data_IF_349773283519
#
_entry.id   IF_349773283519
#
_cell.length_a   1.000
_cell.length_b   1.000
_cell.length_c   1.000
_cell.angle_alpha   90.00
_cell.angle_beta   90.00
_cell.angle_gamma   90.00
#
_symmetry.space_group_name_H-M   'P 1'
#
loop_
_entity.id
_entity.type
_entity.pdbx_description
1 polymer ?
#
# COMPACT_ATOMS: atom_id res chain seq x y z
N UNK A 1 29.13 -3.90 -17.11
CA UNK A 1 28.13 -3.04 -17.39
C UNK A 1 28.04 -1.57 -16.44
N UNK A 2 27.89 -0.28 -17.44
CA UNK A 2 27.18 0.49 -16.58
C UNK A 2 25.90 0.94 -16.57
N UNK A 3 25.40 1.64 -15.05
CA UNK A 3 24.45 1.74 -14.59
C UNK A 3 23.39 2.57 -16.29
N UNK A 4 22.11 2.16 -16.55
CA UNK A 4 21.95 3.05 -17.79
C UNK A 4 20.81 3.41 -16.73
N UNK A 5 20.75 5.32 -16.78
CA UNK A 5 19.46 5.95 -16.38
C UNK A 5 18.11 5.48 -17.03
N UNK A 6 16.90 5.30 -15.97
CA UNK A 6 15.57 4.86 -16.27
C UNK A 6 14.99 5.78 -16.71
N UNK A 7 14.26 5.58 -17.76
CA UNK A 7 12.99 6.96 -18.30
C UNK A 7 11.66 6.58 -18.07
N UNK A 8 11.33 7.42 -17.95
CA UNK A 8 9.70 7.10 -17.72
C UNK A 8 8.74 6.36 -19.35
N UNK A 9 8.33 4.88 -19.08
CA UNK A 9 7.86 3.91 -19.37
C UNK A 9 8.64 3.43 -20.07
N UNK A 10 10.02 3.21 -19.74
CA UNK A 10 11.12 2.50 -20.25
C UNK A 10 10.59 0.72 -20.18
N UNK A 11 11.16 -0.08 -21.11
CA UNK A 11 10.94 -1.08 -21.56
C UNK A 11 11.81 -1.90 -20.40
N UNK A 12 11.25 -3.08 -19.07
CA UNK A 12 11.82 -3.82 -18.31
C UNK A 12 12.18 -5.07 -18.94
N UNK A 13 13.01 -5.75 -19.34
CA UNK A 13 13.36 -6.83 -19.85
C UNK A 13 13.64 -7.72 -18.44
N UNK A 14 13.72 -9.59 -19.10
CA UNK A 14 14.20 -10.49 -17.81
C UNK A 14 15.41 -10.45 -17.79
N UNK A 15 15.61 -10.76 -16.80
CA UNK A 15 17.08 -10.63 -15.50
C UNK A 15 17.51 -9.31 -15.91
N UNK A 16 16.60 -7.92 -15.75
CA UNK A 16 17.16 -6.39 -15.67
C UNK A 16 16.94 -5.97 -13.69
N UNK A 17 18.35 -5.91 -13.56
CA UNK A 17 18.69 -5.39 -12.20
C UNK A 17 18.51 -3.58 -12.25
N UNK A 18 17.66 -3.63 -10.99
CA UNK A 18 17.18 -2.19 -11.05
C UNK A 18 17.88 -1.92 -9.98
N UNK A 19 18.37 -0.46 -9.37
CA UNK A 19 18.87 -0.01 -8.43
C UNK A 19 18.41 1.61 -8.12
N UNK A 20 17.29 1.90 -7.58
CA UNK A 20 17.17 3.28 -7.08
C UNK A 20 18.08 4.14 -6.04
N UNK A 21 18.12 5.34 -6.44
CA UNK A 21 19.09 6.23 -5.33
C UNK A 21 17.95 6.94 -4.35
N UNK A 22 18.40 7.90 -3.68
CA UNK A 22 17.68 8.22 -2.35
C UNK A 22 16.72 9.34 -3.36
N UNK A 23 15.66 9.24 -2.54
CA UNK A 23 14.23 10.28 -2.31
C UNK A 23 13.83 9.35 -4.38
N UNK A 24 14.41 8.41 -4.75
CA UNK A 24 13.74 7.53 -6.08
C UNK A 24 12.75 6.85 -5.61
N UNK A 25 11.91 6.95 -6.75
CA UNK A 25 10.46 5.77 -6.83
C UNK A 25 10.51 5.42 -8.48
N UNK A 26 9.97 3.86 -8.50
CA UNK A 26 9.92 3.47 -9.30
C UNK A 26 8.65 2.03 -9.46
N UNK A 27 7.97 2.25 -10.79
CA UNK A 27 7.11 1.80 -10.61
C UNK A 27 6.77 0.79 -12.10
N UNK A 28 6.71 -0.83 -11.62
CA UNK A 28 7.43 -1.84 -12.81
C UNK A 28 5.92 -2.46 -12.61
N UNK A 29 5.63 -2.55 -13.78
CA UNK A 29 4.39 -3.45 -14.42
C UNK A 29 4.90 -4.59 -14.72
N UNK A 30 4.61 -6.10 -14.51
CA UNK A 30 4.79 -6.85 -14.43
C UNK A 30 3.67 -7.78 -15.11
N UNK A 31 4.20 -8.43 -16.56
CA UNK A 31 2.96 -9.39 -16.87
C UNK A 31 1.63 -8.82 -17.06
N UNK A 32 1.98 -7.64 -16.96
CA UNK A 32 0.59 -6.73 -16.67
C UNK A 32 -0.61 -6.95 -15.50
N UNK A 33 0.24 -7.84 -14.92
CA UNK A 33 -0.90 -8.85 -13.61
C UNK A 33 -0.23 -8.04 -12.25
N UNK A 34 0.94 -7.86 -12.06
CA UNK A 34 1.58 -7.37 -10.50
C UNK A 34 1.89 -5.84 -10.98
N UNK A 35 1.71 -4.76 -10.00
CA UNK A 35 2.69 -3.66 -10.48
C UNK A 35 3.63 -3.93 -8.74
N UNK A 36 4.72 -3.05 -9.04
CA UNK A 36 5.84 -3.13 -8.18
C UNK A 36 6.25 -2.01 -7.75
N UNK A 37 5.95 -1.62 -7.07
CA UNK A 37 6.54 -0.28 -6.24
C UNK A 37 7.66 -0.10 -5.62
N UNK A 38 9.12 0.49 -6.13
CA UNK A 38 10.10 0.21 -5.85
C UNK A 38 10.39 1.42 -5.25
N UNK A 39 10.94 1.72 -3.77
CA UNK A 39 11.53 2.64 -2.78
C UNK A 39 12.88 3.12 -3.28
N UNK A 40 13.29 4.15 -2.59
CA UNK A 40 14.82 4.91 -3.10
C UNK A 40 15.31 3.34 -1.67
N UNK A 41 16.84 3.17 -2.48
CA UNK A 41 18.05 2.97 -2.17
C UNK A 41 17.76 0.84 -2.12
N UNK A 42 16.75 0.73 -3.50
CA UNK A 42 16.65 -0.60 -3.12
C UNK A 42 17.23 -1.36 -4.30
N UNK A 43 17.48 -2.19 -4.31
CA UNK A 43 17.82 -3.32 -5.16
C UNK A 43 17.43 -4.46 -5.81
N UNK A 44 16.40 -4.75 -6.89
CA UNK A 44 15.76 -6.17 -7.04
C UNK A 44 16.57 -6.45 -8.42
N UNK A 45 16.37 -7.28 -8.97
CA UNK A 45 16.54 -8.28 -9.97
C UNK A 45 15.01 -9.03 -10.21
N UNK A 46 14.42 -8.81 -11.60
CA UNK A 46 13.29 -9.41 -12.23
C UNK A 46 13.67 -10.58 -12.79
N UNK A 47 12.53 -11.63 -12.74
CA UNK A 47 12.98 -12.75 -13.37
C UNK A 47 11.27 -12.83 -14.14
N UNK A 48 11.34 -13.15 -15.25
CA UNK A 48 10.19 -13.84 -15.70
C UNK A 48 9.88 -14.76 -16.61
N UNK A 49 9.44 -16.06 -16.25
CA UNK A 49 9.67 -17.15 -17.21
C UNK A 49 8.05 -17.67 -16.90
N UNK A 50 7.84 -18.87 -17.60
CA UNK A 50 6.13 -19.17 -18.19
C UNK A 50 6.01 -19.62 -16.97
N UNK A 51 4.55 -18.93 -16.61
CA UNK A 51 3.72 -19.04 -15.55
C UNK A 51 4.29 -18.53 -14.66
N UNK A 52 5.26 -17.80 -13.89
CA UNK A 52 6.22 -17.64 -12.57
C UNK A 52 6.98 -16.11 -13.07
N UNK A 53 6.70 -15.45 -12.22
CA UNK A 53 7.19 -14.01 -12.05
C UNK A 53 8.46 -14.10 -10.78
N UNK A 54 9.87 -13.98 -10.54
CA UNK A 54 10.05 -13.71 -9.78
C UNK A 54 10.72 -12.24 -9.39
N UNK A 55 10.37 -11.81 -8.43
CA UNK A 55 11.64 -10.58 -7.84
C UNK A 55 12.68 -10.90 -6.46
N UNK A 56 13.81 -10.67 -6.96
CA UNK A 56 14.68 -11.13 -6.64
C UNK A 56 15.45 -9.65 -5.67
N UNK A 57 14.88 -9.38 -4.23
CA UNK A 57 15.26 -8.64 -3.76
C UNK A 57 16.29 -8.33 -2.55
N UNK A 58 17.31 -7.11 -3.10
CA UNK A 58 18.76 -7.92 -2.42
C UNK A 58 18.83 -6.85 -1.13
N UNK A 59 18.06 -5.60 -1.30
CA UNK A 59 17.90 -4.00 -0.57
C UNK A 59 17.14 -3.47 -0.53
N UNK A 60 16.09 -3.36 0.47
CA UNK A 60 15.44 -1.79 0.81
C UNK A 60 13.91 -2.22 0.53
N UNK A 61 13.08 -1.54 0.06
CA UNK A 61 11.74 -1.25 0.40
C UNK A 61 10.80 -1.70 -0.55
N UNK A 62 9.90 -2.25 -1.28
CA UNK A 62 8.80 -2.88 -2.28
C UNK A 62 7.82 -2.94 -1.61
N UNK A 63 6.53 -2.34 -2.39
CA UNK A 63 5.17 -3.07 -2.45
C UNK A 63 4.53 -3.95 -3.50
N UNK A 64 4.20 -4.35 -3.42
CA UNK A 64 3.56 -5.15 -4.54
C UNK A 64 1.93 -5.29 -4.48
N UNK A 65 1.36 -5.45 -5.42
CA UNK A 65 0.17 -5.52 -5.48
C UNK A 65 -0.25 -6.07 -6.83
N UNK A 66 -0.91 -7.31 -6.62
CA UNK A 66 -1.37 -8.47 -7.63
C UNK A 66 -2.95 -8.79 -7.74
N UNK A 67 -3.32 -8.35 -8.91
CA UNK A 67 -4.49 -8.42 -9.80
C UNK A 67 -4.69 -9.87 -9.75
N UNK A 68 -5.30 -10.76 -8.63
CA UNK A 68 -6.18 -11.97 -8.89
C UNK A 68 -6.35 -12.75 -10.35
N UNK A 69 -7.46 -11.53 -10.85
CA UNK A 69 -8.37 -11.67 -11.65
C UNK A 69 -7.80 -11.77 -12.85
N UNK A 70 -6.55 -11.30 -13.25
CA UNK A 70 -5.55 -11.32 -14.29
C UNK A 70 -4.47 -11.88 -14.22
N UNK A 71 -3.88 -12.89 -13.29
CA UNK A 71 -3.46 -14.12 -13.03
C UNK A 71 -4.01 -15.17 -13.50
N UNK A 72 -3.26 -16.45 -14.66
CA UNK A 72 -4.05 -17.59 -15.57
C UNK A 72 -3.94 -18.74 -13.74
N UNK A 73 -4.66 -19.72 -13.58
CA UNK A 73 -4.59 -20.67 -12.94
C UNK A 73 -3.11 -21.18 -12.96
N UNK A 74 -2.39 -21.57 -11.76
CA UNK A 74 -0.85 -22.20 -11.81
C UNK A 74 0.15 -20.69 -12.06
N UNK A 75 -0.13 -19.73 -12.01
CA UNK A 75 0.15 -18.37 -11.93
C UNK A 75 0.98 -18.24 -10.49
N UNK A 76 2.27 -17.51 -10.23
CA UNK A 76 2.43 -17.31 -9.20
C UNK A 76 3.35 -16.12 -9.18
N UNK A 77 3.72 -15.12 -8.41
CA UNK A 77 4.99 -14.39 -8.24
C UNK A 77 5.43 -14.73 -7.24
N UNK A 78 7.09 -14.58 -7.14
CA UNK A 78 7.49 -14.90 -6.42
C UNK A 78 7.86 -13.62 -5.80
N UNK A 79 8.92 -13.39 -4.91
CA UNK A 79 9.50 -12.31 -3.94
C UNK A 79 10.99 -12.95 -2.89
N UNK A 80 12.00 -13.21 -3.18
CA UNK A 80 13.01 -13.74 -2.77
C UNK A 80 13.86 -12.93 -2.53
N UNK A 81 14.21 -12.73 -0.98
CA UNK A 81 14.73 -11.91 -0.03
C UNK A 81 15.93 -13.07 0.01
N UNK A 82 17.00 -12.21 1.36
CA UNK A 82 18.27 -13.44 1.67
C UNK A 82 17.60 -14.47 2.80
N UNK A 83 16.27 -13.85 3.48
CA UNK A 83 15.44 -14.55 4.66
C UNK A 83 14.84 -15.82 4.31
N UNK A 84 14.04 -15.24 3.01
CA UNK A 84 12.59 -15.81 3.03
C UNK A 84 12.59 -15.78 1.37
N UNK A 85 11.68 -16.67 0.56
CA UNK A 85 10.87 -16.41 -0.08
C UNK A 85 9.10 -16.45 -0.04
N UNK A 86 8.49 -15.49 -1.01
CA UNK A 86 7.15 -15.05 -0.29
C UNK A 86 6.52 -15.46 -1.90
N UNK A 87 5.59 -16.67 -1.43
CA UNK A 87 4.87 -17.14 -2.77
C UNK A 87 3.11 -15.89 -2.93
N UNK A 88 2.92 -15.06 -3.80
CA UNK A 88 2.00 -14.22 -3.83
C UNK A 88 1.50 -14.70 -4.79
N UNK A 89 -0.29 -14.52 -4.53
CA UNK A 89 -1.39 -14.69 -5.26
C UNK A 89 -2.39 -13.88 -4.96
N UNK A 90 -2.31 -12.88 -5.58
CA UNK A 90 -3.54 -12.22 -5.43
C UNK A 90 -3.36 -11.32 -3.99
N UNK A 91 -2.75 -10.29 -4.00
CA UNK A 91 -2.62 -10.10 -2.61
C UNK A 91 -1.79 -9.11 -2.83
N UNK A 92 -1.77 -7.96 -1.72
CA UNK A 92 -1.34 -6.34 -2.04
C UNK A 92 -0.05 -6.67 -0.33
N UNK A 93 1.18 -6.62 -0.48
CA UNK A 93 1.75 -6.60 0.82
C UNK A 93 3.27 -5.50 0.40
N UNK A 94 4.09 -5.28 1.53
CA UNK A 94 5.13 -4.62 1.74
C UNK A 94 5.94 -5.63 2.08
N UNK A 95 7.12 -5.79 1.24
CA UNK A 95 8.27 -6.27 2.09
C UNK A 95 9.41 -5.08 2.08
N UNK A 96 10.08 -5.35 3.30
CA UNK A 96 11.53 -4.75 3.50
C UNK A 96 12.39 -5.57 4.22
N UNK A 97 13.50 -5.00 3.93
CA UNK A 97 15.15 -5.37 4.01
C UNK A 97 15.78 -4.47 4.90
N UNK A 98 15.61 -4.53 6.24
CA UNK A 98 16.50 -4.05 7.15
C UNK A 98 18.24 -4.32 7.39
N UNK A 99 19.03 -3.57 7.00
CA UNK A 99 20.71 -4.51 7.11
C UNK A 99 20.81 -3.50 8.46
N UNK A 100 21.38 -4.11 9.35
CA UNK A 100 21.96 -3.36 10.76
C UNK A 100 23.65 -2.81 9.87
N UNK A 101 24.04 -1.92 10.19
CA UNK A 101 25.30 -1.45 9.86
C UNK A 101 26.21 -2.27 10.60
N UNK A 102 27.03 -3.09 9.59
CA UNK A 102 28.38 -3.74 10.33
C UNK A 102 28.88 -2.85 11.51
N UNK A 103 29.00 -2.84 12.68
CA UNK A 103 30.08 -2.00 13.79
C UNK A 103 31.33 -3.00 13.56
N UNK A 104 32.27 -1.76 13.19
CA UNK A 104 33.66 -2.37 12.46
C UNK A 104 34.19 -3.49 13.75
N UNK A 105 33.55 -3.84 15.50
CA UNK A 105 33.70 -4.01 16.15
C UNK A 105 32.68 -5.99 16.11
N UNK A 106 32.15 -5.71 15.35
CA UNK A 106 30.79 -6.85 15.77
C UNK A 106 30.52 -6.84 14.19
N UNK A 107 31.48 -8.84 14.06
CA UNK A 107 30.95 -9.11 12.27
C UNK A 107 29.46 -8.79 11.76
N UNK A 108 29.76 -9.54 10.76
CA UNK A 108 28.50 -8.90 9.45
C UNK A 108 27.43 -9.65 10.16
N UNK A 109 26.47 -8.36 10.66
CA UNK A 109 24.85 -8.89 11.15
C UNK A 109 23.73 -9.14 9.84
N UNK A 110 23.54 -10.29 10.57
CA UNK A 110 22.16 -10.40 9.69
C UNK A 110 21.20 -9.45 9.33
N UNK A 111 20.85 -10.13 7.88
CA UNK A 111 19.56 -8.49 7.66
C UNK A 111 18.20 -9.34 8.17
N UNK A 112 17.48 -8.15 8.87
CA UNK A 112 16.05 -8.68 8.93
C UNK A 112 15.23 -8.25 7.85
N UNK A 113 14.24 -9.56 7.30
CA UNK A 113 13.39 -9.14 6.29
C UNK A 113 12.08 -9.08 7.15
N UNK A 114 11.53 -8.13 6.73
CA UNK A 114 9.74 -7.95 7.24
C UNK A 114 9.12 -7.89 6.06
N UNK A 115 7.39 -8.61 6.42
CA UNK A 115 6.89 -8.83 5.17
C UNK A 115 5.38 -8.51 5.62
N UNK A 116 4.94 -7.42 5.64
CA UNK A 116 4.10 -7.23 5.56
C UNK A 116 2.63 -7.03 4.58
N UNK A 117 1.17 -8.15 5.00
CA UNK A 117 0.32 -7.92 3.90
C UNK A 117 -1.02 -7.55 4.80
N UNK A 118 -1.24 -6.03 4.11
CA UNK A 118 -2.31 -5.49 3.63
C UNK A 118 -3.35 -6.33 3.39
N UNK A 119 -3.82 -7.03 2.68
CA UNK A 119 -4.95 -7.64 1.99
C UNK A 119 -4.03 -9.02 0.96
N UNK A 120 -5.33 -9.71 1.60
CA UNK A 120 -5.07 -11.21 1.10
C UNK A 120 -4.00 -12.42 1.65
N UNK A 121 -3.65 -13.41 1.30
CA UNK A 121 -3.06 -14.23 2.09
C UNK A 121 -1.51 -14.21 1.16
N UNK A 122 -0.75 -14.35 1.72
CA UNK A 122 0.84 -15.23 1.05
C UNK A 122 1.43 -16.58 1.92
N UNK A 123 2.04 -17.03 1.42
CA UNK A 123 2.27 -18.27 1.71
C UNK A 123 4.00 -17.93 1.67
N UNK A 124 4.65 -17.74 3.01
CA UNK A 124 6.30 -17.18 3.25
C UNK A 124 7.17 -18.35 3.23
N UNK A 125 8.30 -18.79 2.43
CA UNK A 125 8.98 -20.00 3.04
C UNK A 125 10.13 -19.37 3.15
N UNK A 126 10.87 -19.34 4.79
CA UNK A 126 12.03 -19.94 5.08
C UNK A 126 12.89 -20.19 4.88
N UNK A 127 14.16 -19.39 4.11
CA UNK A 127 15.61 -19.94 3.07
C UNK A 127 16.87 -21.00 4.18
N UNK A 128 16.47 -20.01 5.23
CA UNK A 128 17.34 -20.65 6.35
C UNK A 128 16.93 -22.04 6.91
N UNK A 129 16.20 -22.46 6.95
CA UNK A 129 15.47 -23.93 7.59
C UNK A 129 14.83 -24.52 6.43
N UNK A 130 15.32 -25.51 6.14
CA UNK A 130 15.04 -26.58 5.27
C UNK A 130 14.05 -27.54 5.63
N UNK A 131 12.37 -27.64 5.21
CA UNK A 131 11.70 -28.54 6.13
C UNK A 131 10.49 -28.05 6.44
N UNK A 132 10.66 -26.96 7.01
CA UNK A 132 9.76 -25.71 7.73
C UNK A 132 8.40 -25.67 7.09
N UNK A 133 7.46 -25.94 7.19
CA UNK A 133 6.57 -25.71 6.26
C UNK A 133 5.90 -24.59 6.41
N UNK A 134 5.56 -23.84 5.23
CA UNK A 134 5.08 -22.54 4.88
C UNK A 134 4.43 -21.95 6.18
N UNK A 135 4.67 -20.85 6.12
CA UNK A 135 3.63 -19.35 7.26
C UNK A 135 3.08 -18.77 6.32
N UNK A 136 1.80 -18.69 6.64
CA UNK A 136 0.82 -18.14 6.03
C UNK A 136 0.65 -17.16 7.00
N UNK A 137 0.94 -15.81 5.91
CA UNK A 137 0.46 -14.42 6.51
C UNK A 137 -1.19 -14.04 6.08
N UNK A 138 -1.84 -13.59 6.78
CA UNK A 138 -2.58 -12.67 6.18
C UNK A 138 -3.11 -11.35 6.29
N UNK A 139 -4.24 -11.07 5.79
CA UNK A 139 -4.80 -9.54 5.99
C UNK A 139 -4.34 -9.19 7.45
N UNK A 140 -3.67 -8.16 7.19
CA UNK A 140 -3.14 -7.16 8.72
C UNK A 140 -2.27 -7.56 9.18
N UNK A 141 -1.19 -8.65 8.92
CA UNK A 141 -0.52 -9.53 9.15
C UNK A 141 0.92 -8.96 9.01
N UNK A 142 1.99 -9.10 9.89
CA UNK A 142 3.25 -9.18 9.15
C UNK A 142 3.94 -10.11 10.09
N UNK A 143 5.00 -10.40 9.28
CA UNK A 143 5.68 -11.68 9.34
C UNK A 143 7.50 -10.57 9.68
N UNK A 144 8.26 -10.87 10.78
CA UNK A 144 9.83 -10.20 10.68
C UNK A 144 10.52 -11.66 10.35
N UNK A 145 11.90 -12.19 9.99
CA UNK A 145 12.48 -12.82 10.06
C UNK A 145 14.22 -12.51 9.77
N UNK A 146 14.70 -12.75 11.15
CA UNK A 146 16.15 -12.25 11.07
C UNK A 146 17.51 -13.27 10.82
N UNK A 147 18.14 -13.50 9.82
CA UNK A 147 19.39 -14.27 9.22
C UNK A 147 17.86 -15.31 8.99
N UNK A 148 18.65 -16.91 9.57
CA UNK A 148 18.69 -18.37 9.74
C UNK A 148 17.29 -18.28 10.98
N UNK A 149 16.95 -17.49 11.67
CA UNK A 149 16.56 -17.39 12.80
C UNK A 149 14.63 -17.98 12.19
N UNK A 150 13.85 -18.74 13.70
CA UNK A 150 12.72 -18.54 13.22
C UNK A 150 11.69 -17.12 13.27
N UNK A 151 10.97 -17.04 11.81
CA UNK A 151 10.44 -15.50 11.99
C UNK A 151 8.99 -15.78 13.08
N UNK A 152 8.79 -14.06 13.46
CA UNK A 152 7.61 -13.79 14.34
C UNK A 152 6.61 -13.57 13.63
N UNK A 153 5.39 -13.51 13.39
CA UNK A 153 4.27 -13.22 13.34
C UNK A 153 3.46 -12.40 14.32
N UNK A 154 3.09 -11.35 13.87
CA UNK A 154 2.31 -10.48 14.56
C UNK A 154 1.13 -9.79 13.47
N UNK A 155 0.20 -9.10 14.23
CA UNK A 155 -0.67 -8.43 14.09
C UNK A 155 -0.35 -7.01 14.14
N UNK A 156 -1.06 -6.33 12.24
CA UNK A 156 -0.89 -4.92 12.63
C UNK A 156 -2.02 -4.33 12.38
N UNK A 157 -1.62 -2.93 12.72
CA UNK A 157 -2.81 -2.55 13.02
C UNK A 157 -3.38 -1.29 11.70
N UNK A 158 -4.35 -0.87 11.63
CA UNK A 158 -5.18 -0.25 10.37
C UNK A 158 -4.12 0.38 9.96
N UNK A 159 -3.64 1.80 11.13
CA UNK A 159 -2.77 3.16 10.95
C UNK A 159 -1.44 2.48 10.87
N UNK A 160 -0.79 1.71 11.43
CA UNK A 160 0.33 1.27 10.99
C UNK A 160 0.50 0.78 9.46
N UNK A 161 -0.60 0.09 9.07
CA UNK A 161 -0.92 -0.18 7.31
C UNK A 161 -0.54 0.84 6.53
N UNK A 162 -1.70 1.71 6.99
CA UNK A 162 -1.60 3.32 6.11
C UNK A 162 -0.34 3.88 5.89
N UNK A 163 0.28 4.22 7.32
CA UNK A 163 1.54 4.24 7.23
C UNK A 163 2.96 3.68 5.98
N UNK A 164 2.71 2.62 6.36
CA UNK A 164 3.30 1.56 5.43
C UNK A 164 3.15 2.43 3.59
N UNK A 165 2.16 2.71 3.49
CA UNK A 165 1.64 3.20 2.31
C UNK A 165 1.47 4.35 1.86
N UNK A 166 1.87 5.46 2.96
CA UNK A 166 2.15 6.45 3.01
C UNK A 166 3.55 6.61 2.39
N UNK A 167 4.35 6.21 3.34
CA UNK A 167 6.14 5.85 2.64
C UNK A 167 6.26 5.55 1.17
N UNK A 168 5.37 5.22 0.56
CA UNK A 168 5.50 4.30 -0.58
C UNK A 168 4.68 5.23 -1.66
N UNK A 169 4.52 6.47 -1.24
CA UNK A 169 3.60 7.44 -1.88
C UNK A 169 4.85 8.26 -2.53
N UNK A 170 5.39 9.03 -3.52
CA UNK A 170 6.09 10.32 -3.93
C UNK A 170 5.06 11.17 -4.42
N UNK A 171 5.60 12.59 -3.82
CA UNK A 171 4.87 13.41 -4.39
C UNK A 171 4.58 13.56 -6.16
N UNK A 172 3.52 13.90 -6.47
CA UNK A 172 3.69 14.18 -8.07
C UNK A 172 4.50 14.70 -8.71
N UNK A 173 5.66 13.75 -9.76
CA UNK A 173 6.44 13.91 -10.32
C UNK A 173 5.81 15.92 -11.16
N UNK A 174 4.53 15.72 -11.58
CA UNK A 174 4.24 16.84 -11.76
C UNK A 174 3.32 17.37 -11.32
N UNK A 175 3.68 18.56 -10.44
CA UNK A 175 2.54 19.53 -9.99
C UNK A 175 2.26 21.03 -10.60
N UNK A 176 2.31 20.72 -11.57
CA UNK A 176 1.99 21.64 -13.25
C UNK A 176 1.15 20.78 -14.39
N UNK A 177 0.55 20.22 -14.22
CA UNK A 177 -0.50 20.04 -15.79
C UNK A 177 -0.90 21.62 -16.48
N UNK A 178 -1.09 21.18 -17.14
CA UNK A 178 -1.64 22.23 -18.06
C UNK A 178 -3.27 22.64 -17.22
N UNK A 179 -3.45 23.97 -16.53
CA UNK A 179 -4.38 24.33 -16.01
C UNK A 179 -6.16 23.90 -16.49
N UNK A 180 -6.26 23.98 -17.49
CA UNK A 180 -6.93 22.84 -18.53
C UNK A 180 -7.20 21.13 -18.41
N UNK A 181 -6.02 20.67 -17.94
CA UNK A 181 -6.25 19.03 -17.41
C UNK A 181 -6.66 18.79 -16.22
N UNK A 182 -6.49 19.55 -15.37
CA UNK A 182 -6.34 19.46 -13.67
C UNK A 182 -7.93 20.12 -13.54
N UNK A 183 -8.41 21.12 -14.23
CA UNK A 183 -10.15 21.34 -14.44
C UNK A 183 -10.84 20.55 -15.16
N UNK A 184 -10.54 19.91 -16.21
CA UNK A 184 -11.11 18.97 -16.71
C UNK A 184 -11.54 17.69 -15.93
N UNK A 185 -10.08 17.13 -15.08
CA UNK A 185 -10.29 16.15 -13.99
C UNK A 185 -11.20 16.60 -12.86
N UNK A 186 -11.03 17.74 -12.30
CA UNK A 186 -11.95 17.87 -11.52
C UNK A 186 -13.38 18.10 -11.80
N UNK A 187 -13.62 18.23 -13.02
CA UNK A 187 -15.22 18.15 -13.71
C UNK A 187 -15.56 16.66 -13.89
N UNK A 188 -14.88 16.08 -14.51
CA UNK A 188 -14.90 14.65 -14.18
C UNK A 188 -15.14 13.86 -13.25
N UNK A 189 -14.60 14.07 -11.95
CA UNK A 189 -14.69 13.45 -10.36
C UNK A 189 -15.58 14.51 -9.90
N UNK A 190 -16.40 15.70 -10.01
CA UNK A 190 -17.51 15.99 -9.93
C UNK A 190 -18.77 15.54 -10.41
N UNK A 191 -19.08 15.14 -11.63
CA UNK A 191 -19.63 14.60 -12.39
C UNK A 191 -19.54 13.08 -11.61
N UNK A 192 -18.66 12.39 -11.84
CA UNK A 192 -18.49 10.95 -11.44
C UNK A 192 -19.36 10.67 -9.73
N UNK A 193 -18.86 11.79 -8.52
CA UNK A 193 -19.67 12.03 -7.60
C UNK A 193 -20.85 12.31 -7.53
N UNK A 194 -21.27 12.86 -8.58
CA UNK A 194 -22.90 13.25 -8.71
C UNK A 194 -24.08 12.04 -8.80
N UNK A 195 -22.76 10.99 -10.13
CA UNK A 195 -23.56 10.07 -10.64
C UNK A 195 -23.86 9.37 -9.07
N UNK A 196 -22.51 8.57 -8.34
CA UNK A 196 -23.07 8.04 -7.03
C UNK A 196 -23.78 8.76 -6.34
N UNK A 197 -24.20 9.85 -5.99
CA UNK A 197 -25.46 10.44 -5.59
C UNK A 197 -26.74 9.97 -5.60
N UNK A 198 -27.05 10.34 -7.10
CA UNK A 198 -28.44 9.93 -7.73
C UNK A 198 -28.53 8.11 -7.76
N UNK A 199 -27.38 7.51 -7.59
CA UNK A 199 -27.92 5.61 -7.53
C UNK A 199 -28.20 5.38 -5.67
N UNK A 200 -27.84 6.45 -5.10
CA UNK A 200 -28.08 5.97 -3.73
C UNK A 200 -29.19 6.69 -3.10
N UNK A 201 -30.62 7.37 -3.79
CA UNK A 201 -31.27 8.04 -3.53
C UNK A 201 -32.70 6.70 -3.59
N UNK A 202 -33.23 5.86 -2.45
CA UNK A 202 -34.66 5.47 -2.79
C UNK A 202 -35.92 6.05 -2.95
N UNK A 203 -35.89 6.65 -4.13
CA UNK A 203 -36.96 7.44 -4.68
C UNK A 203 -38.58 6.58 -4.87
N UNK A 204 -39.43 6.50 -3.30
CA UNK A 204 -40.38 6.04 -3.39
C UNK A 204 -41.20 6.44 -4.45
N UNK A 205 -41.25 5.92 -5.40
CA UNK A 205 -41.83 6.12 -6.76
C UNK A 205 -43.15 4.69 -6.65
N UNK A 206 -44.41 4.59 -6.47
CA UNK A 206 -45.50 4.24 -7.31
C UNK A 206 -45.07 3.35 -8.51
N UNK A 207 -44.88 2.03 -8.54
CA UNK A 207 -45.30 0.99 -9.82
C UNK A 207 -46.51 1.13 -10.75
N UNK A 208 -46.57 1.69 -11.76
CA UNK A 208 -47.53 1.52 -12.78
C UNK A 208 -46.64 0.45 -13.43
N UNK A 209 -47.24 -0.48 -13.85
CA UNK A 209 -46.76 -1.82 -14.34
C UNK A 209 -46.47 -1.88 -16.43
N UNK A 210 -45.09 -2.14 -16.11
CA UNK A 210 -44.49 -2.59 -17.22
C UNK A 210 -43.77 -3.79 -17.37
N UNK A 211 -43.75 -4.77 -18.26
CA UNK A 211 -43.59 -5.89 -18.64
C UNK A 211 -41.77 -6.31 -18.58
N UNK A 212 -41.79 -7.41 -17.67
CA UNK A 212 -40.27 -7.78 -17.12
C UNK A 212 -39.28 -8.22 -18.45
N UNK A 213 -39.40 -7.97 -19.30
CA UNK A 213 -38.63 -8.94 -20.41
C UNK A 213 -37.44 -7.51 -21.49
N UNK A 214 -37.85 -5.97 -20.90
CA UNK A 214 -37.17 -5.21 -21.81
C UNK A 214 -35.77 -4.82 -21.24
N UNK A 215 -34.87 -4.98 -20.25
CA UNK A 215 -33.96 -4.71 -19.62
C UNK A 215 -32.89 -5.11 -19.75
N UNK A 216 -32.40 -6.01 -21.04
CA UNK A 216 -31.60 -7.00 -21.38
C UNK A 216 -30.75 -6.44 -22.78
N UNK A 217 -31.59 -5.12 -23.26
CA UNK A 217 -30.51 -4.57 -24.56
C UNK A 217 -29.83 -3.55 -24.01
N UNK A 218 -29.56 -3.07 -23.34
CA UNK A 218 -27.81 -1.98 -23.21
C UNK A 218 -26.77 -2.65 -22.31
N UNK A 219 -25.62 -2.77 -23.27
CA UNK A 219 -24.41 -3.07 -22.68
C UNK A 219 -24.03 -2.21 -20.78
N UNK A 220 -24.37 -3.10 -19.92
CA UNK A 220 -23.81 -2.82 -18.84
C UNK A 220 -22.53 -4.04 -18.58
N UNK A 221 -21.31 -3.24 -18.49
CA UNK A 221 -20.01 -3.47 -17.86
C UNK A 221 -20.20 -2.74 -16.59
N UNK A 222 -20.16 -4.28 -15.62
CA UNK A 222 -19.47 -3.40 -14.31
C UNK A 222 -18.45 -3.63 -13.99
N UNK A 223 -18.00 -2.24 -13.63
CA UNK A 223 -16.83 -1.43 -13.47
C UNK A 223 -17.36 -1.42 -11.85
N UNK A 224 -16.45 -2.22 -10.83
CA UNK A 224 -16.30 -2.21 -9.82
C UNK A 224 -15.82 -0.41 -9.24
N UNK A 225 -16.64 0.44 -8.61
CA UNK A 225 -16.10 1.19 -7.83
C UNK A 225 -14.73 0.97 -7.23
N UNK A 226 -13.28 2.00 -7.59
CA UNK A 226 -12.72 1.83 -6.57
C UNK A 226 -12.85 2.84 -5.39
N UNK A 227 -12.37 2.10 -3.84
CA UNK A 227 -12.45 2.32 -2.45
C UNK A 227 -11.74 3.81 -2.15
N UNK A 228 -12.11 4.99 -2.38
CA UNK A 228 -11.82 6.20 -1.47
C UNK A 228 -11.96 5.59 0.06
N UNK A 229 -10.88 6.30 0.84
CA UNK A 229 -11.31 6.14 2.36
C UNK A 229 -12.26 7.45 2.48
N UNK A 230 -13.05 7.49 3.50
CA UNK A 230 -13.65 8.29 3.64
C UNK A 230 -13.17 9.65 4.52
N UNK A 231 -12.60 10.62 3.81
CA UNK A 231 -12.55 12.08 4.73
C UNK A 231 -13.67 12.60 5.49
N UNK A 232 -13.29 12.49 6.78
CA UNK A 232 -14.16 12.89 8.09
C UNK A 232 -14.13 14.83 8.46
N UNK A 233 -14.56 14.97 7.80
CA UNK A 233 -14.76 16.81 7.37
C UNK A 233 -15.49 17.25 8.47
N UNK A 234 -15.05 18.02 9.04
CA UNK A 234 -15.65 18.97 10.04
C UNK A 234 -16.64 18.77 11.05
N UNK A 235 -16.01 19.49 12.41
CA UNK A 235 -17.59 19.81 13.70
C UNK A 235 -16.34 20.95 13.91
N UNK A 236 -16.86 22.17 13.37
CA UNK A 236 -16.27 23.59 14.36
C UNK A 236 -17.21 24.82 13.50
N UNK A 237 -18.36 24.73 14.21
CA UNK A 237 -19.42 25.82 14.09
C UNK A 237 -18.99 26.83 15.55
N UNK A 238 -18.57 28.38 14.95
CA UNK A 238 -18.93 29.17 15.72
C UNK A 238 -20.30 29.77 16.43
N UNK A 239 -20.45 30.01 17.48
CA UNK A 239 -21.76 30.40 18.15
C UNK A 239 -21.68 30.89 19.30
N UNK A 240 -22.09 32.20 19.52
CA UNK A 240 -22.35 32.69 20.84
C UNK A 240 -23.12 32.48 21.79
N UNK A 241 -22.89 32.68 23.11
CA UNK A 241 -23.64 32.78 24.21
C UNK A 241 -22.80 33.01 25.46
N UNK A 242 -23.22 34.06 26.09
CA UNK A 242 -23.34 34.56 27.65
C UNK A 242 -23.89 34.20 27.89
N UNK A 243 -22.79 34.27 29.68
CA UNK A 243 -23.09 34.40 31.24
C UNK A 243 -23.94 33.04 32.05
N UNK A 244 -23.61 32.72 33.07
CA UNK A 244 -23.37 33.15 34.28
C UNK A 244 -22.83 31.86 35.30
N UNK A 245 -22.14 32.96 36.38
CA UNK A 245 -21.63 31.97 37.98
C UNK A 245 -22.79 31.88 38.64
N UNK A 246 -22.49 31.17 39.73
CA UNK A 246 -22.40 31.58 40.93
C UNK A 246 -21.75 30.43 41.46
N UNK A 247 -20.54 30.92 42.34
CA UNK A 247 -19.75 30.64 44.05
C UNK A 247 -20.23 29.42 44.81
N UNK A 248 -18.91 28.78 45.15
CA UNK A 248 -19.36 28.06 46.81
C UNK A 248 -18.01 26.88 46.89
N UNK A 249 -16.72 27.74 47.26
CA UNK A 249 -16.33 27.39 48.66
C UNK A 249 -15.35 25.71 48.52
N UNK A 250 -14.08 26.31 48.68
CA UNK A 250 -13.15 25.38 49.38
C UNK A 250 -11.40 25.18 49.02
N UNK A 251 -10.90 26.14 49.66
CA UNK A 251 -9.47 26.28 49.24
C UNK A 251 -9.08 25.41 50.76
N UNK A 252 -7.79 25.42 50.75
CA UNK A 252 -6.42 25.66 50.09
C UNK A 252 -5.80 24.06 50.09
N UNK A 253 -4.25 24.14 49.41
CA UNK A 253 -2.86 24.13 49.48
C UNK A 253 -2.18 24.56 48.08
N UNK A 254 -1.55 26.27 48.78
CA UNK A 254 -0.66 26.51 48.03
C UNK A 254 0.70 26.02 47.57
N UNK A 255 1.37 25.75 46.54
CA UNK A 255 2.92 26.63 46.83
C UNK A 255 3.71 27.51 45.48
N UNK A 256 3.69 28.21 45.48
CA UNK A 256 4.37 29.21 44.64
C UNK A 256 5.89 28.84 43.46
N UNK A 257 5.27 29.06 42.13
CA UNK A 257 5.76 30.08 40.90
C UNK A 257 7.71 30.09 41.19
N UNK A 258 8.42 30.33 40.08
CA UNK A 258 9.05 31.25 39.77
C UNK A 258 9.37 31.10 38.08
N UNK A 259 9.21 32.63 37.69
CA UNK A 259 9.83 32.21 36.11
C UNK A 259 11.18 33.05 36.13
N UNK A 260 11.69 33.36 35.33
CA UNK A 260 12.75 34.56 34.69
C UNK A 260 13.65 33.85 33.30
N UNK A 261 13.99 34.25 32.47
CA UNK A 261 13.69 35.79 31.56
C UNK A 261 13.76 35.23 30.23
#
# INVERSE_FOLDING_TARGET
>A
PQPLQLRFKDDVFVQDRISTAEKSIVRVLLGGKALVTVRELSVLTITEELGRSTVDLGSGKIAVGVARQRMRPGEILEIRTPNIVAAVRGTVLVVEIIRASADSQRGPTPPTTNVHVIHGLVDVFPTGQPGTPPVQVGTLQSYSQIGGAAGTLRNLSAEAAQALFADLTSEPQFTQGPDDFLDDLGNREQERAAALVRVGTPQGGRATGGNPFDAWREGSSLVLPPMIPVDLQDSAAAGRGRRCVPLGLGTPAAIRARCAR
#
